data_IF_780458340524
#
_entry.id   IF_780458340524
#
_cell.length_a   1.000
_cell.length_b   1.000
_cell.length_c   1.000
_cell.angle_alpha   90.00
_cell.angle_beta   90.00
_cell.angle_gamma   90.00
#
_symmetry.space_group_name_H-M   'P 1'
#
loop_
_entity.id
_entity.type
_entity.pdbx_description
1 polymer ?
#
# COMPACT_ATOMS: atom_id res chain seq x y z
N UNK A 1 -21.59 -25.91 12.06
CA UNK A 1 -21.21 -25.12 10.73
C UNK A 1 -21.84 -23.78 11.22
N UNK A 2 -21.35 -22.83 11.77
CA UNK A 2 -22.31 -21.59 12.97
C UNK A 2 -22.68 -20.31 10.90
N UNK A 3 -23.88 -19.99 12.18
CA UNK A 3 -24.82 -19.13 11.12
C UNK A 3 -24.29 -17.60 10.51
N UNK A 4 -23.13 -16.94 11.35
CA UNK A 4 -22.33 -16.17 11.17
C UNK A 4 -22.10 -15.18 9.98
N UNK A 5 -22.38 -15.81 8.69
CA UNK A 5 -22.44 -15.35 7.55
C UNK A 5 -23.65 -15.30 6.57
N UNK A 6 -24.63 -14.89 7.27
CA UNK A 6 -25.98 -13.99 6.69
C UNK A 6 -25.83 -12.42 6.36
N UNK A 7 -25.88 -12.00 5.12
CA UNK A 7 -26.01 -10.55 5.13
C UNK A 7 -27.40 -9.95 6.14
N UNK A 8 -26.71 -9.19 7.01
CA UNK A 8 -27.75 -8.74 7.55
C UNK A 8 -28.76 -7.71 6.82
N UNK A 9 -30.35 -8.26 6.57
CA UNK A 9 -31.24 -8.09 5.98
C UNK A 9 -31.98 -7.09 6.64
N UNK A 10 -32.40 -5.98 6.42
CA UNK A 10 -33.52 -4.74 6.84
C UNK A 10 -34.08 -5.44 8.04
N UNK A 11 -34.96 -6.97 7.81
CA UNK A 11 -35.50 -7.34 8.46
C UNK A 11 -35.11 -8.14 9.38
N UNK A 12 -33.81 -8.44 9.49
CA UNK A 12 -33.06 -9.62 10.57
C UNK A 12 -32.55 -7.93 11.44
N UNK A 13 -32.28 -7.12 11.46
CA UNK A 13 -31.89 -5.88 12.56
C UNK A 13 -33.20 -5.80 13.24
N UNK A 14 -34.16 -5.63 13.36
CA UNK A 14 -35.30 -5.65 14.22
C UNK A 14 -34.94 -6.01 15.41
N UNK A 15 -34.92 -6.89 15.71
CA UNK A 15 -34.26 -8.36 16.82
C UNK A 15 -32.92 -7.29 17.50
N UNK A 16 -31.76 -6.70 17.04
CA UNK A 16 -31.09 -6.35 17.14
C UNK A 16 -31.00 -4.91 17.86
N UNK A 17 -31.79 -4.31 17.80
CA UNK A 17 -32.41 -2.96 17.53
C UNK A 17 -33.01 -2.59 19.30
N UNK A 18 -32.61 -3.60 20.38
CA UNK A 18 -33.82 -3.68 21.07
C UNK A 18 -34.59 -2.83 21.22
N UNK A 19 -36.08 -3.25 20.31
CA UNK A 19 -37.22 -2.47 20.14
C UNK A 19 -37.16 -0.86 19.76
N UNK A 20 -35.79 -0.72 19.28
CA UNK A 20 -35.92 0.80 18.28
C UNK A 20 -36.12 0.38 16.93
N UNK A 21 -37.11 1.49 16.40
CA UNK A 21 -37.41 1.08 15.00
C UNK A 21 -35.88 1.59 13.80
N UNK A 22 -35.78 1.38 12.78
CA UNK A 22 -34.37 1.85 12.20
C UNK A 22 -34.88 3.43 11.85
N UNK A 23 -36.04 3.66 11.82
CA UNK A 23 -35.99 4.98 11.91
C UNK A 23 -35.23 6.30 12.85
N UNK A 24 -34.92 5.12 14.04
CA UNK A 24 -34.54 5.72 15.49
C UNK A 24 -32.93 5.78 15.56
N UNK A 25 -32.33 5.16 14.68
CA UNK A 25 -31.02 5.27 14.34
C UNK A 25 -30.62 6.47 14.31
N UNK A 26 -30.40 7.39 14.82
CA UNK A 26 -29.68 8.54 14.62
C UNK A 26 -28.27 8.82 14.16
N UNK A 27 -27.43 7.88 14.64
CA UNK A 27 -26.07 8.10 14.11
C UNK A 27 -25.89 6.55 14.78
N UNK A 28 -24.79 5.75 13.91
CA UNK A 28 -24.22 3.95 13.90
C UNK A 28 -23.03 4.94 14.28
N UNK A 29 -21.86 4.65 15.89
CA UNK A 29 -21.29 5.05 16.62
C UNK A 29 -20.35 5.00 15.61
N UNK A 30 -19.16 5.68 15.19
CA UNK A 30 -17.61 5.03 14.42
C UNK A 30 -17.20 3.68 15.15
N UNK A 31 -17.16 3.01 14.42
CA UNK A 31 -16.27 1.79 14.69
C UNK A 31 -15.19 1.92 14.26
N UNK A 32 -14.17 1.51 15.28
CA UNK A 32 -12.70 2.22 14.41
C UNK A 32 -12.71 1.08 14.44
N UNK A 33 -12.88 -0.12 14.60
CA UNK A 33 -12.11 -1.87 14.13
C UNK A 33 -13.04 -1.99 13.29
N UNK A 34 -12.38 -2.44 12.08
CA UNK A 34 -13.14 -2.87 10.78
C UNK A 34 -13.50 -4.55 11.18
N UNK A 35 -14.35 -5.38 10.65
CA UNK A 35 -15.05 -6.86 10.79
C UNK A 35 -13.97 -7.47 10.54
N UNK A 36 -13.98 -8.39 10.56
CA UNK A 36 -13.26 -9.78 10.22
C UNK A 36 -13.37 -10.04 8.72
N UNK A 37 -14.65 -10.17 8.48
CA UNK A 37 -14.86 -10.11 6.89
C UNK A 37 -14.25 -9.08 6.30
N UNK A 38 -14.39 -8.04 6.89
CA UNK A 38 -13.62 -6.46 5.69
C UNK A 38 -11.56 -6.79 6.02
N UNK A 39 -11.24 -7.15 7.09
CA UNK A 39 -10.16 -7.46 7.51
C UNK A 39 -9.53 -8.38 6.25
N UNK A 40 -10.36 -9.56 6.28
CA UNK A 40 -9.91 -10.11 5.50
C UNK A 40 -9.80 -9.91 4.05
N UNK A 41 -10.76 -9.42 3.35
CA UNK A 41 -10.88 -8.93 1.86
C UNK A 41 -10.06 -7.64 1.70
N UNK A 42 -9.59 -7.19 2.66
CA UNK A 42 -8.86 -5.96 2.82
C UNK A 42 -7.43 -6.75 2.29
N UNK A 43 -6.50 -7.39 3.09
CA UNK A 43 -5.58 -8.82 3.00
C UNK A 43 -5.65 -9.65 1.57
N UNK A 44 -6.74 -9.75 0.80
CA UNK A 44 -6.82 -10.51 -0.50
C UNK A 44 -6.64 -9.02 -1.57
N UNK A 45 -7.33 -7.83 -1.24
CA UNK A 45 -7.17 -6.67 -2.24
C UNK A 45 -5.22 -6.56 -1.74
N UNK A 46 -5.22 -6.25 -1.05
CA UNK A 46 -3.42 -5.93 -1.24
C UNK A 46 -2.55 -6.93 -1.57
N UNK A 47 -3.03 -8.10 -1.38
CA UNK A 47 -2.32 -9.78 -1.75
C UNK A 47 -2.18 -9.16 -3.58
N UNK A 48 -3.17 -9.18 -3.77
CA UNK A 48 -3.74 -8.86 -5.70
C UNK A 48 -2.83 -7.61 -5.56
N UNK A 49 -3.08 -6.08 -5.18
CA UNK A 49 -2.12 -5.08 -5.69
C UNK A 49 -0.62 -5.32 -5.42
N UNK A 50 -0.60 -5.74 -4.58
CA UNK A 50 1.58 -5.95 -4.52
C UNK A 50 1.41 -6.99 -5.60
N UNK A 51 1.01 -8.39 -5.74
CA UNK A 51 1.26 -9.12 -6.94
C UNK A 51 1.18 -8.45 -8.16
N UNK A 52 0.07 -7.25 -8.63
CA UNK A 52 0.55 -6.68 -9.75
C UNK A 52 1.79 -5.87 -9.83
N UNK A 53 2.25 -5.25 -8.20
CA UNK A 53 3.43 -4.00 -8.54
C UNK A 53 4.65 -4.90 -8.61
N UNK A 54 5.05 -6.17 -8.58
CA UNK A 54 5.70 -7.03 -8.63
C UNK A 54 5.92 -7.18 -9.78
N UNK A 55 5.40 -7.03 -10.64
CA UNK A 55 5.69 -6.97 -12.43
C UNK A 55 6.66 -6.05 -12.78
N UNK A 56 7.62 -6.44 -14.02
CA UNK A 56 8.03 -5.44 -14.01
C UNK A 56 7.36 -4.32 -14.76
N UNK A 57 8.01 -3.02 -14.70
CA UNK A 57 7.51 -2.24 -15.25
C UNK A 57 8.88 -1.50 -16.43
N UNK A 58 8.39 -0.81 -17.41
CA UNK A 58 8.91 0.22 -18.30
C UNK A 58 9.40 1.05 -17.27
N UNK A 59 11.09 1.32 -17.18
CA UNK A 59 12.29 2.53 -16.79
C UNK A 59 12.30 3.35 -17.53
N UNK A 60 12.41 4.53 -18.07
CA UNK A 60 12.97 5.54 -18.58
C UNK A 60 14.05 5.91 -17.89
N UNK A 61 15.22 4.75 -17.44
CA UNK A 61 16.47 5.20 -16.64
C UNK A 61 17.42 4.52 -17.15
N UNK A 62 18.48 4.83 -16.46
CA UNK A 62 19.87 4.05 -16.89
C UNK A 62 20.16 3.12 -15.54
N UNK A 63 19.31 3.25 -14.48
CA UNK A 63 18.97 1.95 -13.83
C UNK A 63 18.01 1.29 -13.98
N UNK A 64 17.54 1.02 -15.07
CA UNK A 64 16.56 0.30 -15.26
C UNK A 64 16.11 -1.04 -14.81
N UNK A 65 17.75 -1.59 -15.24
CA UNK A 65 17.66 -2.98 -14.49
C UNK A 65 17.54 -3.29 -13.23
N UNK A 66 18.01 -2.65 -12.14
CA UNK A 66 17.75 -2.42 -10.67
C UNK A 66 16.85 -1.99 -10.08
N UNK A 67 15.94 -1.04 -11.05
CA UNK A 67 14.86 -0.94 -10.62
C UNK A 67 13.99 -2.40 -10.95
N UNK A 68 13.81 -2.99 -11.76
CA UNK A 68 13.02 -4.04 -12.28
C UNK A 68 13.45 -5.23 -11.44
N UNK A 69 14.93 -4.95 -10.65
CA UNK A 69 15.05 -5.84 -9.47
C UNK A 69 14.14 -5.55 -8.26
N UNK A 70 14.04 -4.67 -8.14
CA UNK A 70 13.28 -3.78 -6.68
C UNK A 70 11.44 -4.09 -7.03
N UNK A 71 11.22 -4.38 -8.32
CA UNK A 71 9.48 -4.64 -8.85
C UNK A 71 9.77 -6.03 -8.85
N UNK A 72 10.59 -7.31 -8.52
CA UNK A 72 10.84 -8.68 -8.76
C UNK A 72 10.98 -9.16 -7.30
N UNK A 73 11.82 -8.04 -6.46
CA UNK A 73 11.83 -8.55 -4.95
C UNK A 73 10.08 -8.13 -4.03
N UNK A 74 9.63 -7.84 -5.01
CA UNK A 74 8.19 -7.36 -4.51
C UNK A 74 8.62 -5.41 -4.05
N UNK A 75 8.81 -4.97 -3.45
CA UNK A 75 9.45 -4.01 -3.42
C UNK A 75 8.57 -2.49 -4.34
N UNK A 76 7.63 -1.65 -3.91
CA UNK A 76 6.37 -1.08 -4.60
C UNK A 76 7.52 0.46 -5.01
N UNK A 77 7.51 0.68 -6.47
CA UNK A 77 7.64 2.17 -6.55
C UNK A 77 6.17 2.98 -6.51
N UNK A 78 6.46 4.11 -6.01
CA UNK A 78 5.63 5.12 -5.63
C UNK A 78 4.96 6.18 -6.71
N UNK A 79 6.18 6.26 -7.65
CA UNK A 79 5.99 6.85 -9.21
C UNK A 79 5.05 6.31 -9.90
N UNK A 80 4.74 5.23 -9.77
CA UNK A 80 4.21 4.30 -10.74
C UNK A 80 2.48 4.22 -10.15
N UNK A 81 2.04 4.84 -8.88
CA UNK A 81 1.33 4.69 -8.40
C UNK A 81 0.83 6.05 -7.87
N UNK A 82 -0.70 6.04 -8.15
CA UNK A 82 -1.44 7.01 -7.75
C UNK A 82 -2.24 6.71 -6.84
N UNK A 83 -2.51 8.06 -5.76
CA UNK A 83 -3.10 7.16 -4.47
C UNK A 83 -4.32 6.84 -4.57
N UNK A 84 -5.18 7.05 -5.48
CA UNK A 84 -6.70 6.96 -5.97
C UNK A 84 -6.44 4.85 -6.24
N UNK A 85 -5.20 4.21 -6.59
CA UNK A 85 -5.05 2.92 -7.40
C UNK A 85 -4.50 2.34 -5.78
N UNK A 86 -4.05 2.81 -4.57
CA UNK A 86 -4.03 2.02 -3.46
C UNK A 86 -5.05 1.64 -3.20
N UNK A 87 -5.71 0.10 -3.06
CA UNK A 87 -7.06 0.03 -2.41
C UNK A 87 -7.62 0.74 -1.38
N UNK A 88 -8.89 0.64 -1.04
CA UNK A 88 -9.17 1.66 0.21
C UNK A 88 -9.35 0.61 1.59
N UNK A 89 -9.30 1.14 2.75
CA UNK A 89 -9.80 0.21 4.09
C UNK A 89 -8.38 -0.57 4.30
N UNK A 90 -6.94 -0.57 3.59
CA UNK A 90 -6.08 -1.47 3.92
C UNK A 90 -5.18 -0.95 4.89
N UNK A 91 -4.87 -1.85 6.18
CA UNK A 91 -3.76 -1.56 6.90
C UNK A 91 -2.62 -2.50 6.46
N UNK A 92 -1.61 -1.76 6.62
CA UNK A 92 -0.30 -1.92 6.19
C UNK A 92 0.56 -2.10 6.98
N UNK A 93 0.48 -3.46 7.90
CA UNK A 93 1.61 -3.44 8.94
C UNK A 93 3.28 -3.49 8.58
N UNK A 94 3.79 -3.16 9.21
CA UNK A 94 5.84 -3.40 9.20
C UNK A 94 6.26 -2.95 7.56
N UNK A 95 5.71 -1.55 7.49
CA UNK A 95 6.18 -0.64 5.82
C UNK A 95 7.41 0.36 6.59
N UNK A 96 7.91 -0.15 5.17
CA UNK A 96 9.77 0.48 5.15
C UNK A 96 9.49 1.23 4.33
N UNK A 97 9.71 2.60 4.28
CA UNK A 97 9.45 3.78 3.17
C UNK A 97 10.82 3.85 2.66
N UNK A 98 11.84 3.59 1.52
CA UNK A 98 13.17 4.27 1.28
C UNK A 98 13.17 4.98 0.28
N UNK A 99 14.07 5.72 0.04
CA UNK A 99 14.41 7.44 -0.66
C UNK A 99 16.15 7.36 -0.75
N UNK A 100 16.27 6.77 -1.99
CA UNK A 100 17.32 7.06 -2.73
C UNK A 100 17.25 8.09 -3.81
N UNK A 101 18.73 8.98 -3.75
CA UNK A 101 18.48 9.91 -4.79
C UNK A 101 20.11 9.62 -5.32
N UNK A 102 19.76 8.88 -6.57
CA UNK A 102 21.24 8.69 -7.20
C UNK A 102 21.50 9.98 -8.12
N UNK A 103 20.99 10.99 -8.13
CA UNK A 103 21.09 12.40 -9.15
C UNK A 103 21.38 12.28 -10.31
N UNK A 104 20.78 10.97 -11.28
CA UNK A 104 20.60 10.75 -12.66
C UNK A 104 20.52 12.44 -13.76
N UNK A 105 21.71 11.85 -14.30
CA UNK A 105 21.96 13.40 -15.08
C UNK A 105 22.45 14.57 -14.57
N UNK A 106 22.83 14.78 -13.34
CA UNK A 106 23.45 15.65 -12.87
C UNK A 106 24.71 15.59 -13.09
N UNK A 107 25.35 16.84 -12.63
CA UNK A 107 26.89 16.83 -12.60
C UNK A 107 27.50 16.60 -11.06
N UNK A 108 26.67 15.92 -9.86
CA UNK A 108 27.04 15.66 -8.51
C UNK A 108 26.14 14.08 -8.53
N UNK A 109 25.88 12.81 -9.86
CA UNK A 109 25.46 11.40 -9.42
C UNK A 109 26.51 11.19 -8.68
N UNK A 110 25.85 10.52 -7.77
CA UNK A 110 26.50 9.47 -6.99
C UNK A 110 27.09 8.07 -7.59
N UNK A 111 26.75 7.43 -8.75
CA UNK A 111 26.19 6.89 -9.89
C UNK A 111 25.94 5.67 -8.91
N UNK A 112 25.92 4.33 -9.66
CA UNK A 112 25.42 3.19 -8.72
C UNK A 112 25.28 2.54 -7.30
N UNK A 113 26.28 3.50 -6.92
CA UNK A 113 26.36 2.77 -4.89
C UNK A 113 25.51 3.62 -4.53
N UNK A 114 24.49 4.46 -4.87
CA UNK A 114 23.23 4.88 -3.92
C UNK A 114 22.08 3.79 -4.33
N UNK A 115 21.97 3.48 -6.04
CA UNK A 115 21.19 2.23 -6.29
C UNK A 115 21.21 1.05 -5.61
N UNK A 116 22.15 0.54 -5.85
CA UNK A 116 23.03 -0.82 -5.07
C UNK A 116 22.40 -0.53 -3.41
N UNK A 117 22.52 0.53 -2.75
CA UNK A 117 22.48 0.74 -1.14
C UNK A 117 20.75 0.34 -0.84
N UNK A 118 19.99 1.23 -2.02
CA UNK A 118 18.51 1.11 -2.09
C UNK A 118 18.28 -0.39 -2.24
N UNK A 119 18.60 -1.33 -3.00
CA UNK A 119 18.51 -2.55 -3.40
C UNK A 119 18.41 -3.80 -2.21
N UNK A 120 19.58 -3.24 -1.93
CA UNK A 120 20.16 -4.24 0.04
C UNK A 120 19.10 -3.66 0.73
N UNK A 121 19.16 -2.63 0.85
CA UNK A 121 18.03 -2.35 2.20
C UNK A 121 16.91 -3.07 2.36
N UNK A 122 15.88 -2.88 0.80
CA UNK A 122 14.75 -3.38 0.44
C UNK A 122 15.06 -4.94 0.59
N UNK A 123 16.13 -5.89 0.08
CA UNK A 123 16.22 -6.99 0.53
C UNK A 123 16.61 -7.24 1.84
N UNK A 124 16.84 -6.35 2.90
CA UNK A 124 17.24 -6.66 4.21
C UNK A 124 15.83 -6.53 4.56
N UNK A 125 14.90 -5.70 4.66
CA UNK A 125 13.67 -5.47 5.10
C UNK A 125 12.69 -6.03 4.54
N UNK A 126 12.74 -6.67 3.38
CA UNK A 126 11.71 -8.02 2.95
C UNK A 126 11.86 -9.10 3.32
N UNK A 127 13.30 -9.68 3.72
CA UNK A 127 13.97 -10.77 4.24
C UNK A 127 13.37 -10.70 5.75
N UNK A 128 12.96 -9.59 6.73
CA UNK A 128 12.36 -9.64 7.86
C UNK A 128 10.73 -9.18 7.32
N UNK A 129 9.94 -9.36 6.81
CA UNK A 129 8.57 -9.52 6.27
C UNK A 129 7.83 -8.23 6.42
N UNK A 130 8.62 -6.72 5.94
CA UNK A 130 8.23 -5.86 5.86
C UNK A 130 8.09 -5.05 4.30
N UNK A 131 6.75 -4.75 4.12
CA UNK A 131 6.43 -4.36 2.69
C UNK A 131 6.94 -2.90 2.96
N UNK A 132 7.85 -2.70 1.20
CA UNK A 132 8.80 -2.13 1.30
C UNK A 132 8.25 -0.87 0.12
N UNK A 133 8.13 0.12 0.19
CA UNK A 133 7.78 1.32 -1.14
C UNK A 133 9.06 1.97 -0.78
N UNK A 134 9.19 2.64 -2.09
CA UNK A 134 10.18 3.72 -2.63
C UNK A 134 9.91 4.51 -3.57
N UNK A 135 10.75 5.66 -2.91
CA UNK A 135 11.00 6.73 -4.53
C UNK A 135 12.69 6.60 -4.78
N UNK A 136 13.20 6.56 -6.18
CA UNK A 136 14.07 6.56 -6.68
C UNK A 136 14.18 8.05 -7.22
N UNK A 137 15.13 8.64 -7.30
CA UNK A 137 15.78 9.94 -7.52
C UNK A 137 14.47 11.16 -7.17
N UNK A 138 13.68 11.26 -6.60
CA UNK A 138 12.78 12.19 -6.21
C UNK A 138 13.29 13.72 -5.85
N UNK A 139 12.74 14.48 -6.66
CA UNK A 139 13.05 15.82 -7.03
C UNK A 139 12.77 16.82 -5.66
N UNK A 140 13.10 17.85 -5.71
CA UNK A 140 12.88 18.78 -4.24
C UNK A 140 11.46 19.06 -4.24
N UNK A 141 10.62 19.29 -5.74
CA UNK A 141 9.16 19.81 -5.97
C UNK A 141 8.42 19.29 -4.97
N UNK A 142 8.76 17.34 -5.47
CA UNK A 142 7.95 16.07 -4.94
C UNK A 142 7.99 16.20 -3.23
N UNK A 143 8.73 16.57 -2.44
CA UNK A 143 9.00 16.65 -1.41
C UNK A 143 8.37 18.39 -0.62
N UNK A 144 7.96 19.17 -1.57
CA UNK A 144 7.66 20.89 -1.14
C UNK A 144 6.01 20.55 -1.34
N UNK A 145 5.48 20.02 -2.39
CA UNK A 145 4.36 20.11 -2.73
C UNK A 145 3.34 19.18 -2.46
N UNK A 146 2.27 19.04 -1.12
CA UNK A 146 1.90 17.84 -1.17
C UNK A 146 0.48 17.91 -1.90
N UNK A 147 0.59 17.03 -3.10
CA UNK A 147 -0.42 16.79 -4.26
C UNK A 147 -1.78 16.28 -2.96
N UNK A 148 -2.54 16.94 -2.83
CA UNK A 148 -3.93 17.06 -2.50
C UNK A 148 -4.70 15.83 -3.01
#
# INVERSE_FOLDING_TARGET
MGKDDEELQLANITPLLNGKTPAQITSIPAVDTPSKVEQQAGKTRWGQFTAEMAKPAPYDSKYKNELVKLDGMGAINLEKLLRVQIPPNIQIDNCAALFFNPYEGLTHTLNDGIVNDGILMAQLFISKRYNVVYLCDATHHEYYTPTD
#
